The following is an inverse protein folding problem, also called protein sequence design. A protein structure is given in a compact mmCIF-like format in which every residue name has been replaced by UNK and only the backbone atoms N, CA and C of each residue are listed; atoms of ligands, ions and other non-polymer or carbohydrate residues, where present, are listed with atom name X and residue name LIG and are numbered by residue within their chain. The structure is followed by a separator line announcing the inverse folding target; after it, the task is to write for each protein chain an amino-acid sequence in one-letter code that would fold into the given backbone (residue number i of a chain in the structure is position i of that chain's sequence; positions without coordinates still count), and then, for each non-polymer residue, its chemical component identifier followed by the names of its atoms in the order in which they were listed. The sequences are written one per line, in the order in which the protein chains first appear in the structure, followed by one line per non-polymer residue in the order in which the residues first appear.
data_IF_682059723560
#
_entry.id   IF_682059723560
#
_cell.length_a   1.000
_cell.length_b   1.000
_cell.length_c   1.000
_cell.angle_alpha   90.00
_cell.angle_beta   90.00
_cell.angle_gamma   90.00
#
_symmetry.space_group_name_H-M   'P 1'
#
loop_
_entity.id
_entity.type
_entity.pdbx_description
1 polymer ?
#
# COMPACT_ATOMS: atom_id res chain seq x y z
N UNK A 1 43.12 -17.88 70.52
CA UNK A 1 43.50 -16.96 71.82
C UNK A 1 43.32 -15.60 71.23
N UNK A 2 42.73 -14.44 71.67
CA UNK A 2 42.65 -13.29 71.79
C UNK A 2 43.95 -12.74 71.71
N UNK A 3 44.28 -11.57 70.77
CA UNK A 3 44.73 -10.11 71.03
C UNK A 3 44.13 -9.37 69.82
N UNK A 4 43.34 -8.27 70.35
CA UNK A 4 43.29 -6.94 69.64
C UNK A 4 43.93 -6.13 70.35
N UNK A 5 44.42 -4.77 69.64
CA UNK A 5 44.59 -3.65 69.91
C UNK A 5 45.19 -2.71 68.88
N UNK A 6 44.89 -1.12 68.52
CA UNK A 6 44.33 -0.13 68.80
C UNK A 6 44.67 1.18 68.21
N UNK A 7 43.40 2.20 67.77
CA UNK A 7 43.75 3.69 67.63
C UNK A 7 45.23 3.74 66.82
N UNK A 8 45.20 5.16 65.94
CA UNK A 8 44.28 6.16 65.77
C UNK A 8 45.09 7.10 64.34
N UNK A 9 44.35 7.54 63.35
CA UNK A 9 43.65 9.16 63.26
C UNK A 9 44.81 10.04 62.90
N UNK A 10 44.42 10.88 61.88
CA UNK A 10 45.13 12.55 61.58
C UNK A 10 46.03 12.57 60.61
N UNK A 11 46.07 13.19 59.21
CA UNK A 11 44.84 13.98 58.41
C UNK A 11 45.57 14.36 57.31
N UNK A 12 44.75 14.96 56.61
CA UNK A 12 44.62 16.07 55.37
C UNK A 12 45.60 15.48 54.18
N UNK A 13 45.21 15.76 52.91
CA UNK A 13 45.27 16.84 51.77
C UNK A 13 44.91 16.64 50.92
N UNK A 14 43.26 17.38 50.95
CA UNK A 14 42.39 17.42 49.73
C UNK A 14 43.21 18.39 48.48
N UNK A 15 43.13 17.74 47.47
CA UNK A 15 43.43 18.83 46.61
C UNK A 15 42.40 18.57 45.10
N UNK A 16 41.61 19.41 45.55
CA UNK A 16 40.48 19.48 43.85
C UNK A 16 41.12 19.45 42.21
N UNK A 17 40.53 18.95 41.98
CA UNK A 17 40.06 19.05 40.34
C UNK A 17 38.89 19.16 40.02
N UNK A 18 38.74 20.32 39.82
CA UNK A 18 37.39 20.87 39.39
C UNK A 18 37.38 20.81 37.78
N UNK A 19 36.23 20.09 37.32
CA UNK A 19 36.70 19.63 35.82
C UNK A 19 35.34 20.49 35.60
N UNK A 20 35.48 21.77 35.22
CA UNK A 20 34.43 22.18 34.27
C UNK A 20 34.14 21.43 32.99
N UNK A 21 33.14 20.88 32.70
CA UNK A 21 32.43 20.61 31.28
C UNK A 21 31.95 21.44 30.76
N UNK A 22 32.23 22.04 29.87
CA UNK A 22 31.89 22.47 29.20
C UNK A 22 30.45 22.14 28.24
N UNK A 23 29.10 22.21 28.92
CA UNK A 23 27.77 21.91 28.36
C UNK A 23 27.86 22.81 26.82
N UNK A 24 28.71 22.33 25.60
CA UNK A 24 28.24 23.03 24.34
C UNK A 24 26.86 22.80 23.73
N UNK A 25 26.21 23.51 23.56
CA UNK A 25 24.43 23.09 22.62
C UNK A 25 24.81 22.79 21.48
N UNK A 26 24.81 21.37 21.04
CA UNK A 26 24.17 20.90 20.32
C UNK A 26 23.07 20.90 19.91
N UNK A 27 22.81 21.43 18.93
CA UNK A 27 21.78 21.54 17.99
C UNK A 27 21.60 20.17 17.48
N UNK A 28 20.14 20.02 16.98
CA UNK A 28 19.95 18.23 16.50
C UNK A 28 21.03 18.20 15.23
N UNK A 29 21.53 17.25 14.57
CA UNK A 29 22.25 17.47 13.88
C UNK A 29 21.80 16.72 12.62
N UNK A 30 21.33 17.44 11.63
CA UNK A 30 20.56 16.67 10.14
C UNK A 30 21.98 15.85 9.72
N UNK A 31 21.06 14.77 9.88
CA UNK A 31 21.91 13.47 9.66
C UNK A 31 22.35 13.58 8.15
N UNK A 32 23.92 14.20 7.96
CA UNK A 32 24.51 14.86 6.29
C UNK A 32 24.27 13.12 6.00
N UNK A 33 23.99 13.13 4.69
CA UNK A 33 23.89 12.23 3.59
C UNK A 33 25.96 11.63 3.74
N UNK A 34 25.78 10.00 3.50
CA UNK A 34 26.80 9.73 3.38
C UNK A 34 27.49 9.89 2.32
N UNK A 35 29.26 10.65 2.58
CA UNK A 35 30.05 11.11 1.37
C UNK A 35 30.39 10.59 0.01
N UNK A 36 29.45 9.22 0.08
CA UNK A 36 30.08 8.35 -1.29
C UNK A 36 29.41 8.43 -2.18
N UNK A 37 28.15 9.21 -1.87
CA UNK A 37 26.77 9.62 -2.67
C UNK A 37 25.78 8.06 -3.77
N UNK A 38 26.23 6.95 -1.96
CA UNK A 38 24.83 6.29 -2.04
C UNK A 38 23.79 6.71 -0.83
N UNK A 39 22.60 6.63 -1.31
CA UNK A 39 21.48 6.74 -0.84
C UNK A 39 21.08 5.52 0.27
N UNK A 40 21.48 4.61 0.36
CA UNK A 40 21.33 3.19 1.08
C UNK A 40 20.26 2.29 0.53
N UNK A 41 19.71 1.24 1.12
CA UNK A 41 18.98 0.09 0.86
C UNK A 41 17.39 0.82 1.49
N UNK A 42 16.42 0.50 0.75
CA UNK A 42 14.95 -0.12 1.00
C UNK A 42 14.49 -1.15 0.94
N UNK A 43 13.85 -1.88 1.69
CA UNK A 43 12.65 -2.88 1.57
C UNK A 43 11.13 -2.24 1.38
N UNK A 44 10.92 -2.92 0.60
CA UNK A 44 9.60 -2.40 -0.47
C UNK A 44 8.30 -3.68 0.04
N UNK A 45 7.70 -3.78 -0.05
CA UNK A 45 6.39 -4.56 -0.04
C UNK A 45 5.60 -3.98 -0.92
N UNK A 46 5.34 -5.47 -1.61
CA UNK A 46 4.28 -4.81 -2.87
C UNK A 46 3.33 -6.56 -3.31
N UNK A 47 2.16 -5.74 -4.17
CA UNK A 47 1.69 -7.00 -4.91
C UNK A 47 2.58 -7.69 -5.60
N UNK A 48 2.74 -8.56 -6.54
CA UNK A 48 3.44 -8.90 -7.78
C UNK A 48 3.08 -7.81 -8.52
N UNK A 49 1.49 -7.82 -8.88
CA UNK A 49 1.53 -7.15 -10.01
C UNK A 49 0.59 -5.85 -9.60
N UNK A 50 0.52 -4.52 -10.13
CA UNK A 50 1.33 -3.99 -11.09
C UNK A 50 2.44 -3.47 -10.38
N UNK A 51 1.98 -3.72 -8.74
CA UNK A 51 3.47 -2.58 -7.72
C UNK A 51 4.92 -3.74 -7.92
N UNK A 52 4.89 -4.47 -7.99
CA UNK A 52 5.97 -5.32 -7.77
C UNK A 52 6.61 -4.82 -9.04
N UNK A 53 6.03 -5.25 -10.44
CA UNK A 53 6.60 -5.30 -11.84
C UNK A 53 6.94 -3.64 -12.29
N UNK A 54 6.38 -2.67 -11.35
CA UNK A 54 6.78 -0.79 -11.23
C UNK A 54 8.30 -0.99 -10.16
N UNK A 55 8.50 -1.41 -9.21
CA UNK A 55 9.52 -1.33 -8.40
C UNK A 55 10.49 -2.10 -9.19
N UNK A 56 10.49 -3.05 -10.13
CA UNK A 56 11.24 -4.03 -10.59
C UNK A 56 11.68 -3.12 -11.75
N UNK A 57 10.65 -2.72 -12.52
CA UNK A 57 11.22 -1.65 -13.71
C UNK A 57 12.30 -0.83 -13.14
N UNK A 58 12.14 0.05 -12.28
CA UNK A 58 13.20 1.10 -11.52
C UNK A 58 14.05 0.62 -11.55
N UNK A 59 14.32 -0.69 -10.85
CA UNK A 59 15.65 -1.30 -10.81
C UNK A 59 16.24 -1.75 -12.00
N UNK A 60 15.49 -2.57 -12.72
CA UNK A 60 16.07 -2.60 -14.05
C UNK A 60 15.98 -1.86 -14.76
N UNK A 61 15.87 -0.85 -14.89
CA UNK A 61 16.26 0.72 -15.77
C UNK A 61 17.47 1.01 -15.27
N UNK A 62 18.38 0.69 -14.03
CA UNK A 62 19.19 0.98 -13.68
C UNK A 62 18.44 2.41 -13.10
N UNK A 63 17.56 3.19 -13.04
CA UNK A 63 17.07 4.49 -12.44
C UNK A 63 17.29 4.10 -10.84
N UNK A 64 17.18 3.21 -10.19
CA UNK A 64 18.14 3.30 -8.30
C UNK A 64 19.21 3.17 -8.35
N UNK A 65 19.96 2.44 -9.28
CA UNK A 65 21.39 2.10 -9.06
C UNK A 65 21.77 3.96 -8.95
N UNK A 66 21.51 4.60 -10.35
CA UNK A 66 21.97 5.69 -10.48
C UNK A 66 21.76 7.02 -9.32
N UNK A 67 21.05 6.60 -8.67
CA UNK A 67 20.41 7.47 -7.52
C UNK A 67 21.18 6.67 -6.46
N UNK A 68 21.87 6.15 -5.97
CA UNK A 68 22.91 4.93 -5.03
C UNK A 68 22.07 4.41 -4.12
N UNK A 69 20.54 3.80 -4.68
CA UNK A 69 19.64 3.33 -4.24
C UNK A 69 19.52 1.71 -4.19
N UNK A 70 19.57 1.07 -3.15
CA UNK A 70 18.92 -0.61 -3.36
C UNK A 70 17.71 -0.82 -3.03
N UNK A 71 17.21 -1.19 -3.46
CA UNK A 71 15.71 -1.88 -3.69
C UNK A 71 15.25 -3.76 -3.23
N UNK A 72 14.70 -3.71 -2.03
CA UNK A 72 14.74 -5.09 -1.64
C UNK A 72 13.49 -5.18 -1.56
N UNK A 73 12.61 -6.03 -2.75
CA UNK A 73 11.47 -6.53 -3.11
C UNK A 73 11.18 -7.57 -2.45
N UNK A 74 9.80 -7.03 -1.30
CA UNK A 74 9.05 -8.38 -0.63
C UNK A 74 7.87 -8.23 -0.98
N UNK A 75 7.42 -9.78 -1.86
CA UNK A 75 6.14 -9.54 -2.04
C UNK A 75 5.41 -10.51 -1.54
N UNK A 76 4.01 -10.01 -1.65
CA UNK A 76 2.81 -10.38 -1.15
C UNK A 76 1.96 -10.90 -1.55
N UNK A 77 1.06 -11.64 -1.24
CA UNK A 77 -0.34 -12.12 -2.15
C UNK A 77 -1.43 -11.72 -1.22
N UNK A 78 -1.45 -11.05 -0.30
CA UNK A 78 -2.61 -10.78 0.60
C UNK A 78 -2.61 -9.13 0.68
N UNK A 79 -3.77 -9.09 1.55
CA UNK A 79 -3.98 -7.32 1.86
C UNK A 79 -4.14 -6.85 3.21
N UNK A 80 -3.77 -7.90 4.10
CA UNK A 80 -3.48 -8.16 5.21
C UNK A 80 -2.61 -8.04 6.34
N UNK A 81 -1.29 -8.53 5.82
CA UNK A 81 -0.20 -8.35 6.07
C UNK A 81 1.03 -7.66 5.54
N UNK A 82 1.00 -6.34 4.48
CA UNK A 82 1.60 -5.88 4.25
C UNK A 82 1.73 -4.29 5.40
N UNK A 83 0.72 -3.83 5.54
CA UNK A 83 0.37 -2.68 6.62
C UNK A 83 0.99 -3.60 7.93
N UNK A 84 0.84 -4.33 8.47
CA UNK A 84 1.46 -5.05 10.08
C UNK A 84 3.03 -5.13 10.01
N UNK A 85 3.75 -5.99 8.77
CA UNK A 85 5.26 -6.03 8.25
C UNK A 85 5.88 -4.55 8.22
N UNK A 86 5.34 -3.74 7.86
CA UNK A 86 5.66 -2.03 7.62
C UNK A 86 5.85 -1.07 9.07
N UNK A 87 4.77 -1.46 9.87
CA UNK A 87 4.62 -0.84 11.25
C UNK A 87 5.29 -1.66 11.82
N UNK A 88 5.57 -2.86 12.20
CA UNK A 88 6.57 -3.54 12.73
C UNK A 88 8.18 -3.51 12.64
N UNK A 89 8.39 -2.74 11.06
CA UNK A 89 9.81 -2.66 10.66
C UNK A 89 10.14 -3.73 9.94
N UNK A 90 9.08 -4.32 9.76
CA UNK A 90 10.03 -5.50 8.77
C UNK A 90 10.34 -5.14 7.01
N UNK A 91 9.57 -3.85 6.50
CA UNK A 91 9.70 -3.31 5.64
C UNK A 91 9.80 -1.96 5.74
N UNK A 92 10.46 -0.73 4.79
CA UNK A 92 10.58 0.69 4.99
C UNK A 92 9.33 1.57 4.16
N UNK A 93 8.84 0.48 3.05
CA UNK A 93 7.72 1.03 2.87
C UNK A 93 7.05 0.09 1.77
N UNK A 94 5.62 0.21 1.81
CA UNK A 94 4.78 -0.90 1.16
C UNK A 94 4.09 0.09 -0.20
N UNK A 95 3.95 -0.48 -1.43
CA UNK A 95 3.30 -0.55 -2.72
C UNK A 95 1.78 -1.48 -2.93
N UNK A 96 0.89 -1.36 -2.29
CA UNK A 96 -0.39 -2.51 -2.69
C UNK A 96 -1.87 -1.76 -2.76
N UNK A 97 -1.67 -0.19 -1.99
CA UNK A 97 -3.09 -0.19 -1.64
C UNK A 97 -3.21 1.37 -1.77
N UNK A 98 -4.53 1.79 -1.68
CA UNK A 98 -4.98 3.13 -1.82
C UNK A 98 -5.27 3.86 -0.62
N UNK A 99 -5.67 5.25 -0.76
CA UNK A 99 -5.45 6.02 0.90
C UNK A 99 -6.95 5.30 1.58
N UNK A 100 -7.92 5.35 0.90
CA UNK A 100 -9.54 4.94 1.68
C UNK A 100 -8.65 3.20 2.42
N UNK A 101 -8.15 2.62 1.71
CA UNK A 101 -7.65 1.04 2.56
C UNK A 101 -7.06 1.84 3.26
N UNK A 102 -6.06 2.71 3.78
CA UNK A 102 -4.93 2.67 4.63
C UNK A 102 -5.43 3.58 5.71
N UNK A 103 -7.09 4.34 5.26
CA UNK A 103 -7.14 5.35 6.20
C UNK A 103 -8.04 4.44 7.20
N UNK A 104 -8.78 2.93 6.69
CA UNK A 104 -9.11 2.32 7.60
C UNK A 104 -8.58 1.80 8.89
N UNK A 105 -7.12 1.30 7.87
CA UNK A 105 -6.22 0.25 8.49
C UNK A 105 -6.11 1.04 9.39
N UNK A 106 -5.54 2.67 9.79
CA UNK A 106 -4.63 3.27 10.28
C UNK A 106 -6.01 3.58 11.73
N UNK A 107 -7.33 3.44 11.23
CA UNK A 107 -8.57 4.07 12.28
C UNK A 107 -8.46 2.67 13.16
N UNK A 108 -8.87 1.27 12.58
CA UNK A 108 -8.99 0.43 13.30
C UNK A 108 -7.76 -0.42 14.29
N UNK A 109 -6.23 0.26 13.53
CA UNK A 109 -5.02 -0.12 14.16
C UNK A 109 -4.86 0.92 15.11
N UNK A 110 -5.29 1.81 15.45
CA UNK A 110 -4.42 2.68 15.97
C UNK A 110 -3.01 3.47 15.38
N UNK A 111 -2.92 2.89 14.56
CA UNK A 111 -1.87 3.36 14.17
C UNK A 111 -1.79 4.53 13.25
N UNK A 112 -0.34 5.05 12.32
CA UNK A 112 -0.04 6.29 11.97
C UNK A 112 0.76 5.93 10.78
N UNK A 113 0.37 5.02 9.84
CA UNK A 113 0.95 4.83 8.73
C UNK A 113 0.75 6.18 7.85
N UNK A 114 2.40 6.37 7.19
CA UNK A 114 1.79 7.97 6.31
C UNK A 114 1.86 7.55 4.44
N UNK A 115 1.24 8.22 4.10
CA UNK A 115 0.88 8.24 2.47
C UNK A 115 1.69 9.27 2.25
N UNK A 116 2.98 8.74 1.16
CA UNK A 116 3.78 9.58 0.69
C UNK A 116 3.61 10.24 -0.94
N UNK A 117 3.11 9.33 -1.43
CA UNK A 117 1.85 9.83 -2.67
C UNK A 117 1.51 8.57 -3.19
N UNK A 118 0.75 9.33 -4.74
CA UNK A 118 0.04 8.58 -5.28
C UNK A 118 0.80 8.35 -6.67
N UNK A 119 1.15 7.00 -6.91
CA UNK A 119 1.42 6.33 -7.96
C UNK A 119 0.98 5.95 -9.17
N UNK A 120 -0.44 4.92 -8.93
CA UNK A 120 -0.68 4.63 -10.15
C UNK A 120 -2.32 4.36 -9.89
N UNK A 121 -3.63 4.42 -10.49
CA UNK A 121 -4.56 3.85 -10.66
C UNK A 121 -4.68 2.66 -11.26
N UNK A 122 -4.85 1.32 -10.57
CA UNK A 122 -5.57 0.15 -11.41
C UNK A 122 -7.39 0.44 -11.30
N UNK A 123 -7.76 0.54 -12.54
CA UNK A 123 -8.65 0.32 -12.48
C UNK A 123 -9.76 -0.72 -11.99
N UNK A 124 -10.90 -0.71 -11.26
CA UNK A 124 -11.57 -1.78 -10.54
C UNK A 124 -12.90 -2.33 -11.71
N UNK A 125 -12.85 -3.80 -11.87
CA UNK A 125 -13.72 -4.42 -13.44
C UNK A 125 -14.51 -5.10 -12.19
N UNK A 126 -15.87 -5.19 -13.04
CA UNK A 126 -16.76 -6.60 -12.61
C UNK A 126 -16.63 -7.48 -13.76
N UNK A 127 -15.84 -8.56 -13.78
CA UNK A 127 -15.53 -10.00 -14.97
C UNK A 127 -17.37 -10.49 -14.72
N UNK A 128 -16.75 -10.94 -15.70
CA UNK A 128 -18.10 -12.79 -15.53
C UNK A 128 -17.70 -13.69 -17.25
N UNK A 129 -17.73 -14.87 -16.98
CA UNK A 129 -17.39 -16.09 -17.88
C UNK A 129 -18.55 -16.31 -18.34
N UNK A 130 -19.63 -15.61 -18.25
CA UNK A 130 -20.98 -16.65 -18.56
C UNK A 130 -21.68 -15.42 -19.38
N UNK A 131 -21.64 -14.33 -19.84
CA UNK A 131 -21.99 -13.18 -20.68
C UNK A 131 -21.24 -12.16 -20.91
N UNK A 132 -21.81 -11.95 -21.63
CA UNK A 132 -20.45 -10.75 -22.73
C UNK A 132 -20.75 -8.83 -22.10
N UNK A 133 -21.75 -8.64 -21.88
CA UNK A 133 -22.66 -7.59 -21.73
C UNK A 133 -23.19 -7.42 -20.45
N UNK A 134 -23.11 -6.44 -19.66
CA UNK A 134 -24.09 -6.28 -18.57
C UNK A 134 -25.35 -6.29 -18.69
N UNK A 135 -25.64 -6.13 -19.67
CA UNK A 135 -27.32 -6.38 -19.66
C UNK A 135 -27.87 -7.66 -20.06
N UNK A 136 -27.22 -8.44 -20.01
CA UNK A 136 -27.29 -9.71 -20.37
C UNK A 136 -27.14 -10.24 -19.31
N UNK A 137 -27.08 -10.24 -17.62
CA UNK A 137 -27.21 -10.56 -16.03
C UNK A 137 -28.28 -10.88 -16.32
N UNK A 138 -28.75 -12.20 -15.72
CA UNK A 138 -29.62 -12.59 -15.23
C UNK A 138 -30.72 -12.22 -13.98
N UNK A 139 -31.97 -11.39 -13.99
CA UNK A 139 -32.36 -11.74 -12.81
C UNK A 139 -32.11 -12.49 -11.61
N UNK A 140 -31.54 -12.16 -10.55
CA UNK A 140 -31.28 -12.96 -9.17
C UNK A 140 -29.73 -13.70 -9.80
N UNK A 141 -29.18 -13.07 -10.37
CA UNK A 141 -27.36 -13.36 -10.82
C UNK A 141 -26.84 -13.22 -9.29
N UNK A 142 -25.88 -14.03 -8.96
CA UNK A 142 -24.72 -14.13 -8.30
C UNK A 142 -23.28 -13.01 -8.34
N UNK A 143 -23.45 -12.06 -7.41
CA UNK A 143 -22.44 -10.97 -7.89
C UNK A 143 -21.59 -11.20 -6.99
N UNK A 144 -20.23 -11.58 -7.08
CA UNK A 144 -19.43 -11.91 -5.81
C UNK A 144 -18.73 -10.55 -5.65
N UNK A 145 -18.41 -9.93 -4.51
CA UNK A 145 -17.37 -8.94 -4.17
C UNK A 145 -16.92 -8.49 -3.19
N UNK A 146 -15.48 -8.09 -3.00
CA UNK A 146 -14.50 -7.89 -1.72
C UNK A 146 -15.17 -7.78 -0.97
N UNK A 147 -14.76 -8.49 0.37
CA UNK A 147 -15.47 -8.07 2.10
C UNK A 147 -14.63 -7.60 3.02
N UNK A 148 -13.90 -6.38 2.25
CA UNK A 148 -13.12 -5.43 3.59
C UNK A 148 -13.69 -3.55 2.74
N UNK A 149 -14.01 -3.44 3.85
CA UNK A 149 -14.92 -2.11 3.90
C UNK A 149 -14.48 -1.00 2.63
N UNK A 150 -13.57 -1.31 2.51
CA UNK A 150 -12.95 -0.06 1.50
C UNK A 150 -13.02 -0.29 -0.24
N UNK A 151 -12.95 -1.94 -0.27
CA UNK A 151 -13.07 -2.44 -1.60
C UNK A 151 -14.64 -2.91 -1.86
N UNK A 152 -15.51 -3.33 -0.69
CA UNK A 152 -16.48 -3.24 -0.98
C UNK A 152 -17.51 -2.08 -1.31
N UNK A 153 -17.01 -0.75 -0.81
CA UNK A 153 -17.68 0.59 -0.62
C UNK A 153 -17.40 1.28 -2.45
N UNK A 154 -15.82 0.19 -2.69
CA UNK A 154 -15.49 0.62 -4.24
C UNK A 154 -16.56 -0.01 -4.82
N UNK A 155 -16.76 -1.47 -4.67
CA UNK A 155 -17.24 -1.86 -5.97
C UNK A 155 -18.77 -1.61 -5.44
N UNK A 156 -19.46 -1.43 -4.52
CA UNK A 156 -20.74 -0.81 -4.67
C UNK A 156 -21.07 0.22 -5.47
N UNK A 157 -20.05 1.41 -5.73
CA UNK A 157 -20.27 2.66 -6.10
C UNK A 157 -20.20 1.78 -7.83
N UNK A 158 -19.38 1.26 -7.87
CA UNK A 158 -18.54 0.77 -9.57
C UNK A 158 -20.20 0.31 -9.66
N UNK A 159 -21.19 -0.85 -9.01
CA UNK A 159 -22.24 -1.03 -9.51
C UNK A 159 -23.39 -0.19 -9.73
N UNK A 160 -23.20 0.97 -8.80
CA UNK A 160 -24.15 2.40 -8.62
C UNK A 160 -23.75 3.10 -10.06
N UNK A 161 -22.44 3.19 -10.36
CA UNK A 161 -22.39 3.94 -11.70
C UNK A 161 -22.77 3.38 -12.71
N UNK A 162 -22.85 1.94 -12.87
CA UNK A 162 -23.27 1.28 -13.87
C UNK A 162 -24.96 1.04 -14.02
N UNK A 163 -25.24 1.88 -13.07
CA UNK A 163 -27.03 1.96 -13.20
C UNK A 163 -28.11 1.20 -12.77
N UNK A 164 -26.99 -0.21 -12.20
CA UNK A 164 -27.33 -1.79 -11.99
C UNK A 164 -28.01 -1.76 -10.52
N UNK A 165 -27.84 -1.04 -9.39
CA UNK A 165 -27.97 -0.81 -7.96
C UNK A 165 -28.13 0.64 -7.94
N UNK A 166 -28.78 1.17 -6.51
CA UNK A 166 -28.57 2.28 -6.01
C UNK A 166 -28.12 2.42 -4.28
N UNK A 167 -27.39 2.95 -4.37
CA UNK A 167 -26.22 2.85 -3.05
C UNK A 167 -26.16 4.07 -2.07
N UNK A 168 -26.28 4.23 -0.76
CA UNK A 168 -26.01 5.36 -0.08
C UNK A 168 -24.78 6.14 -0.67
N UNK A 169 -24.47 7.57 -0.13
CA UNK A 169 -23.72 8.52 -0.45
C UNK A 169 -22.18 8.28 -0.59
N UNK A 170 -22.00 7.07 0.85
CA UNK A 170 -20.75 6.13 1.03
C UNK A 170 -20.70 5.06 1.79
N UNK A 171 -21.05 4.12 0.39
CA UNK A 171 -21.34 3.04 1.02
C UNK A 171 -19.69 2.48 1.83
N UNK A 172 -20.33 1.14 2.20
CA UNK A 172 -19.24 0.32 2.93
C UNK A 172 -19.47 -1.16 3.25
N UNK A 173 -20.73 -1.52 3.23
CA UNK A 173 -21.38 -2.87 3.45
C UNK A 173 -22.35 -2.94 2.29
N UNK A 174 -23.04 -4.33 1.72
CA UNK A 174 -24.11 -4.09 0.89
C UNK A 174 -25.19 -4.04 1.01
N UNK A 175 -25.52 -3.48 2.71
CA UNK A 175 -26.70 -3.10 3.73
C UNK A 175 -27.14 -1.80 3.53
N UNK A 176 -25.90 -0.99 2.62
CA UNK A 176 -26.00 0.54 1.83
C UNK A 176 -26.81 0.74 0.97
N UNK A 177 -26.69 -0.88 0.47
CA UNK A 177 -28.32 -0.86 -1.35
C UNK A 177 -29.25 -0.20 -0.48
N UNK A 178 -30.11 0.83 -1.44
CA UNK A 178 -31.25 1.75 -1.05
C UNK A 178 -31.92 1.37 -2.11
N UNK A 179 -31.64 0.09 -3.79
CA UNK A 179 -32.43 -0.28 -4.57
C UNK A 179 -31.66 -1.20 -5.51
N UNK A 180 -32.22 -2.46 -5.48
CA UNK A 180 -31.65 -3.40 -6.23
C UNK A 180 -33.02 -3.90 -7.17
N UNK A 181 -33.23 -3.23 -8.62
CA UNK A 181 -34.37 -3.68 -9.28
C UNK A 181 -34.24 -5.16 -9.81
N UNK A 182 -33.14 -5.58 -10.13
CA UNK A 182 -32.94 -7.36 -10.62
C UNK A 182 -33.06 -7.60 -9.89
N UNK A 183 -33.10 -8.07 -8.18
CA UNK A 183 -32.80 -8.71 -7.35
C UNK A 183 -31.64 -9.58 -7.41
N UNK A 184 -30.28 -8.69 -7.39
CA UNK A 184 -29.07 -9.47 -7.55
C UNK A 184 -28.71 -9.86 -6.26
N UNK A 185 -28.11 -11.37 -5.67
CA UNK A 185 -27.31 -12.15 -4.90
C UNK A 185 -26.18 -11.00 -4.81
N UNK A 186 -25.20 -10.51 -3.81
CA UNK A 186 -24.20 -9.49 -3.36
C UNK A 186 -23.62 -11.38 -2.25
N UNK A 187 -22.73 -11.65 -2.83
CA UNK A 187 -21.50 -12.79 -1.97
C UNK A 187 -20.04 -11.77 -1.90
N UNK A 188 -19.95 -11.76 -0.78
CA UNK A 188 -19.45 -11.33 0.07
C UNK A 188 -17.45 -12.10 0.16
N UNK A 189 -16.57 -12.21 -0.72
CA UNK A 189 -15.53 -13.05 -0.18
C UNK A 189 -14.30 -12.06 -0.29
N UNK A 190 -12.97 -12.81 0.52
CA UNK A 190 -11.88 -12.31 0.49
C UNK A 190 -11.35 -12.04 -1.41
N UNK A 191 -11.05 -10.53 -1.10
CA UNK A 191 -10.27 -10.19 -2.32
C UNK A 191 -8.99 -11.16 -2.99
N UNK A 192 -8.33 -12.35 -2.67
CA UNK A 192 -7.71 -13.03 -3.13
C UNK A 192 -8.32 -14.22 -3.79
N UNK A 193 -9.02 -14.25 -3.35
CA UNK A 193 -10.31 -15.35 -4.07
C UNK A 193 -11.08 -15.08 -5.31
N UNK A 194 -11.47 -14.04 -5.30
CA UNK A 194 -12.20 -13.48 -6.04
C UNK A 194 -12.35 -13.70 -7.24
N UNK A 195 -10.72 -13.65 -8.22
CA UNK A 195 -10.55 -14.36 -9.66
C UNK A 195 -11.03 -16.04 -9.46
N UNK A 196 -11.23 -17.02 -8.41
CA UNK A 196 -11.28 -18.21 -8.86
C UNK A 196 -13.17 -18.38 -8.20
N UNK A 197 -13.73 -17.56 -7.36
CA UNK A 197 -15.08 -17.75 -7.15
C UNK A 197 -15.74 -16.90 -8.67
N UNK A 198 -15.44 -16.57 -9.70
CA UNK A 198 -16.27 -16.34 -11.25
C UNK A 198 -16.53 -18.00 -12.06
N UNK A 199 -16.09 -19.17 -11.57
CA UNK A 199 -15.98 -20.53 -11.81
C UNK A 199 -17.31 -21.25 -11.05
N UNK A 200 -18.07 -20.32 -10.20
CA UNK A 200 -19.27 -20.58 -9.53
C UNK A 200 -20.13 -19.24 -8.98
N UNK A 201 -20.18 -18.25 -9.72
CA UNK A 201 -20.93 -17.04 -9.65
C UNK A 201 -21.14 -16.59 -10.93
N UNK A 202 -22.07 -15.49 -11.32
CA UNK A 202 -22.56 -15.19 -12.65
C UNK A 202 -21.50 -14.30 -13.04
N UNK A 203 -21.40 -13.13 -12.14
CA UNK A 203 -20.36 -12.31 -11.96
C UNK A 203 -19.20 -12.07 -10.77
N UNK A 204 -18.24 -11.86 -10.93
CA UNK A 204 -17.18 -11.21 -9.38
C UNK A 204 -16.42 -9.65 -9.98
N UNK A 205 -16.82 -9.15 -8.54
CA UNK A 205 -15.86 -7.62 -8.66
C UNK A 205 -14.34 -8.15 -8.77
N UNK A 206 -13.24 -7.65 -9.49
CA UNK A 206 -12.16 -8.23 -9.33
C UNK A 206 -11.03 -7.05 -9.21
N UNK A 207 -10.18 -6.80 -8.18
CA UNK A 207 -9.00 -6.05 -8.13
C UNK A 207 -8.20 -6.17 -9.23
N UNK A 208 -7.41 -5.50 -9.79
CA UNK A 208 -6.86 -5.62 -10.78
C UNK A 208 -5.10 -6.43 -10.54
N UNK A 209 -4.42 -6.03 -9.77
CA UNK A 209 -3.78 -7.17 -9.16
C UNK A 209 -4.27 -8.81 -8.94
N UNK A 210 -5.27 -8.83 -8.82
CA UNK A 210 -5.49 -10.37 -8.31
C UNK A 210 -6.34 -10.63 -10.02
N UNK A 211 -6.66 -9.78 -10.43
CA UNK A 211 -7.45 -9.99 -12.00
C UNK A 211 -5.96 -10.74 -13.03
N UNK A 212 -4.86 -9.74 -13.25
CA UNK A 212 -3.96 -9.81 -13.39
C UNK A 212 -2.63 -11.07 -13.18
N UNK A 213 -3.10 -11.17 -11.62
CA UNK A 213 -2.36 -12.56 -11.13
C UNK A 213 -3.08 -13.72 -11.75
N UNK A 214 -4.20 -13.83 -11.43
CA UNK A 214 -5.43 -14.80 -12.48
C UNK A 214 -5.05 -15.22 -13.97
N UNK A 215 -4.74 -13.72 -14.63
CA UNK A 215 -4.98 -14.05 -16.25
C UNK A 215 -5.85 -13.72 -16.59
N UNK A 216 -6.39 -13.14 -15.80
CA UNK A 216 -8.24 -12.45 -16.54
C UNK A 216 -8.23 -11.11 -17.17
N UNK A 217 -8.29 -11.10 -18.34
CA UNK A 217 -8.04 -10.55 -19.67
C UNK A 217 -9.04 -9.31 -19.58
N UNK A 218 -9.46 -8.23 -20.67
CA UNK A 218 -10.08 -6.95 -20.46
C UNK A 218 -11.61 -7.62 -21.14
N UNK A 219 -11.35 -8.85 -22.08
CA UNK A 219 -12.61 -9.48 -23.09
C UNK A 219 -14.12 -10.08 -21.88
N UNK A 220 -13.18 -10.07 -20.36
CA UNK A 220 -13.99 -11.02 -19.29
C UNK A 220 -15.02 -9.81 -18.78
N UNK A 221 -14.19 -8.23 -18.72
CA UNK A 221 -14.97 -7.15 -18.45
C UNK A 221 -16.18 -6.68 -18.88
N UNK A 222 -17.26 -6.35 -17.53
CA UNK A 222 -18.54 -6.17 -18.32
C UNK A 222 -18.58 -4.75 -17.61
N UNK A 223 -17.87 -4.42 -17.11
CA UNK A 223 -18.04 -3.03 -16.45
C UNK A 223 -16.60 -2.39 -15.92
N UNK A 224 -16.17 -1.37 -15.75
CA UNK A 224 -15.15 -0.63 -15.93
C UNK A 224 -14.76 0.66 -14.48
N UNK A 225 -14.50 0.52 -13.89
CA UNK A 225 -14.25 1.82 -12.70
C UNK A 225 -13.35 2.80 -14.06
N UNK A 226 -14.11 4.00 -14.06
CA UNK A 226 -13.40 5.79 -14.70
C UNK A 226 -11.99 5.84 -14.01
N UNK A 227 -11.73 6.78 -14.80
CA UNK A 227 -10.44 7.23 -14.73
C UNK A 227 -10.40 8.15 -13.25
N UNK A 228 -11.42 8.99 -13.02
CA UNK A 228 -11.85 9.84 -12.15
C UNK A 228 -11.88 9.40 -10.76
N UNK A 229 -10.89 8.68 -9.98
CA UNK A 229 -11.17 7.65 -9.19
C UNK A 229 -10.36 8.18 -8.37
N UNK A 230 -10.03 7.84 -6.40
CA UNK A 230 -9.81 8.31 -5.45
C UNK A 230 -9.08 7.18 -5.13
N UNK A 231 -8.84 5.58 -5.72
CA UNK A 231 -8.30 4.66 -5.70
C UNK A 231 -7.08 4.59 -6.00
N UNK A 232 -6.53 5.21 -6.36
CA UNK A 232 -4.91 5.66 -6.78
C UNK A 232 -4.21 5.05 -5.80
N UNK A 233 -3.31 3.59 -6.29
CA UNK A 233 -2.44 3.18 -5.16
C UNK A 233 -0.95 3.71 -4.65
N UNK A 234 -0.69 4.17 -3.51
CA UNK A 234 0.06 4.83 -2.95
C UNK A 234 1.37 3.92 -2.45
N UNK A 235 2.23 5.05 -2.06
CA UNK A 235 3.37 4.88 -1.92
C UNK A 235 3.23 4.91 0.15
N UNK A 236 3.44 3.67 0.99
CA UNK A 236 3.22 3.78 2.35
C UNK A 236 4.41 3.51 3.19
N UNK A 237 4.64 4.96 3.96
CA UNK A 237 5.89 4.38 5.01
C UNK A 237 5.45 4.68 6.28
N UNK A 238 6.35 4.42 7.46
CA UNK A 238 6.00 4.80 8.89
C UNK A 238 6.38 6.55 9.11
N UNK A 239 5.67 7.02 10.18
CA UNK A 239 5.95 8.31 10.05
C UNK A 239 7.50 8.80 10.42
N UNK A 240 8.00 8.02 10.79
CA UNK A 240 9.91 8.31 11.04
C UNK A 240 10.39 8.36 9.72
N UNK A 241 9.97 8.04 8.90
CA UNK A 241 10.80 7.46 7.52
C UNK A 241 9.87 8.57 6.41
N UNK A 242 9.12 9.39 6.99
CA UNK A 242 8.23 10.29 6.08
C UNK A 242 9.10 11.50 5.29
N UNK A 243 10.01 11.42 5.97
CA UNK A 243 11.49 12.58 5.48
C UNK A 243 12.69 12.05 4.87
N UNK A 244 12.62 10.75 4.97
CA UNK A 244 13.71 9.99 4.74
C UNK A 244 14.16 10.07 3.30
N UNK A 245 15.46 10.61 2.46
CA UNK A 245 15.87 10.66 1.03
C UNK A 245 15.58 9.56 0.20
N UNK A 246 15.85 8.88 0.95
CA UNK A 246 15.43 7.47 0.67
C UNK A 246 14.15 7.02 -0.28
N UNK A 247 13.36 7.40 0.78
CA UNK A 247 11.78 7.56 0.60
C UNK A 247 11.37 8.33 -0.16
N UNK A 248 11.68 9.31 -0.39
CA UNK A 248 11.65 10.60 -1.39
C UNK A 248 11.77 10.59 -2.77
N UNK A 249 13.51 9.84 -2.91
CA UNK A 249 13.73 9.67 -4.28
C UNK A 249 13.19 7.90 -4.79
N UNK A 250 12.77 6.95 -3.82
CA UNK A 250 11.76 5.99 -4.73
C UNK A 250 10.96 6.63 -5.27
N UNK A 251 10.01 7.59 -4.13
CA UNK A 251 8.53 8.25 -4.82
C UNK A 251 9.07 8.86 -6.43
N UNK A 252 9.91 9.62 -6.56
CA UNK A 252 10.55 10.27 -7.47
C UNK A 252 10.55 9.52 -8.64
N UNK A 253 11.30 8.32 -8.67
CA UNK A 253 11.69 7.42 -9.76
C UNK A 253 10.12 6.48 -10.15
N UNK A 254 9.30 6.15 -8.91
CA UNK A 254 8.12 5.12 -9.12
C UNK A 254 7.36 6.18 -10.57
N UNK A 255 7.76 7.82 -10.24
CA UNK A 255 6.88 8.83 -10.80
C UNK A 255 7.25 9.38 -11.89
N UNK A 256 8.30 8.77 -12.38
CA UNK A 256 9.63 9.26 -13.21
C UNK A 256 8.53 8.94 -14.88
N UNK A 257 9.09 10.38 -15.78
CA UNK A 257 8.44 10.21 -17.29
C UNK A 257 8.66 8.63 -17.65
N UNK A 258 9.70 8.57 -17.59
CA UNK A 258 10.17 7.06 -17.86
C UNK A 258 9.23 5.43 -17.11
N UNK A 259 9.17 5.59 -15.69
CA UNK A 259 8.34 5.01 -15.42
C UNK A 259 6.80 5.15 -15.44
N UNK A 260 6.42 6.00 -16.02
CA UNK A 260 4.89 6.37 -15.93
C UNK A 260 4.56 6.03 -18.10
N UNK A 261 5.58 6.09 -18.83
CA UNK A 261 5.93 5.52 -20.14
C UNK A 261 5.79 4.21 -19.96
N UNK A 262 6.98 3.32 -18.77
CA UNK A 262 6.61 1.62 -18.65
C UNK A 262 5.44 1.42 -19.01
N UNK A 263 4.49 2.03 -17.64
CA UNK A 263 3.18 1.56 -16.92
C UNK A 263 2.25 1.96 -17.86
N UNK A 264 1.93 2.64 -19.19
CA UNK A 264 1.17 2.82 -20.12
C UNK A 264 1.34 1.55 -21.34
N UNK A 265 2.78 2.20 -21.78
CA UNK A 265 3.09 0.84 -22.88
C UNK A 265 2.74 -0.73 -22.08
N UNK A 266 3.57 -1.43 -20.93
CA UNK A 266 3.46 -2.72 -20.43
C UNK A 266 2.10 -2.89 -20.36
N UNK A 267 1.08 -2.47 -19.54
CA UNK A 267 -0.45 -2.41 -19.15
C UNK A 267 -1.36 -1.79 -20.43
N UNK A 268 -0.85 -1.50 -21.31
CA UNK A 268 -1.57 -1.00 -22.78
C UNK A 268 -2.94 -0.02 -22.19
N UNK A 269 -2.48 0.62 -21.00
CA UNK A 269 -3.71 1.69 -20.83
C UNK A 269 -4.26 1.18 -19.36
N UNK A 270 -4.45 -0.16 -19.58
CA UNK A 270 -5.13 -0.51 -18.28
C UNK A 270 -4.92 -0.20 -16.81
N UNK A 271 -3.52 -0.06 -16.47
CA UNK A 271 -2.92 1.33 -15.28
C UNK A 271 -2.90 1.89 -16.35
N UNK A 272 -3.27 2.90 -14.66
CA UNK A 272 -3.12 4.50 -15.54
C UNK A 272 -1.54 4.84 -14.39
N UNK A 273 -0.82 5.93 -14.95
CA UNK A 273 -0.08 6.50 -14.10
C UNK A 273 -0.84 7.66 -13.18
N UNK A 274 0.09 8.14 -12.21
CA UNK A 274 -0.50 9.73 -11.56
C UNK A 274 0.31 10.54 -12.66
N UNK A 275 -0.63 11.72 -13.12
CA UNK A 275 -0.46 12.70 -13.77
C UNK A 275 0.94 13.37 -13.21
#
# INVERSE_FOLDING_TARGET
MSRSKFFSLSTVAAAGVLALTLAGCSAPAEESAPADGTLGSLTVGATATPAGEIVQFVIDSGQAEAAGLELDIVEFTDYTTPNPALSEGSLDVNLFQHAPFLDLYNENTGDNLFVVGQVYLPPLALYSKTVDDLADLPKGANIALPNDASNEGRALLLLADAGIIETTDAPSTVSDITANPNDYNFIEIDAASLPSALDDQDAAIVNFNYAGAAGLSGDLQLVTEGTSSVYYNTLVTRDELKSDPRVTKLYELLTSDETKAYINDFYNGLVIPVS
#
